data_IF_551200261004
#
_entry.id   IF_551200261004
#
_cell.length_a   1.000
_cell.length_b   1.000
_cell.length_c   1.000
_cell.angle_alpha   90.00
_cell.angle_beta   90.00
_cell.angle_gamma   90.00
#
_symmetry.space_group_name_H-M   'P 1'
#
loop_
_entity.id
_entity.type
_entity.pdbx_description
1 polymer ?
#
# COMPACT_ATOMS: atom_id res chain seq x y z
N UNK A 1 31.43 -7.78 18.61
CA UNK A 1 30.10 -9.23 17.91
C UNK A 1 29.03 -9.35 18.44
N UNK A 2 28.00 -9.27 18.46
CA UNK A 2 26.57 -9.51 18.49
C UNK A 2 25.75 -9.54 17.50
N UNK A 3 25.80 -10.87 17.04
CA UNK A 3 24.91 -11.45 16.03
C UNK A 3 23.90 -11.58 16.57
N UNK A 4 22.76 -10.79 17.36
CA UNK A 4 21.43 -11.01 17.29
C UNK A 4 20.32 -11.26 16.04
N UNK A 5 20.68 -12.47 15.66
CA UNK A 5 19.58 -12.64 14.59
C UNK A 5 18.62 -13.07 15.60
N UNK A 6 17.77 -12.21 15.15
CA UNK A 6 16.43 -12.20 15.44
C UNK A 6 15.65 -13.23 14.29
N UNK A 7 15.87 -14.42 14.68
CA UNK A 7 15.25 -15.20 13.86
C UNK A 7 13.51 -15.14 14.55
N UNK A 8 13.03 -14.02 13.82
CA UNK A 8 11.36 -14.13 13.52
C UNK A 8 11.21 -15.39 12.94
N UNK A 9 10.85 -16.23 13.93
CA UNK A 9 9.70 -17.29 13.49
C UNK A 9 9.11 -17.06 12.30
N UNK A 10 9.07 -17.68 11.35
CA UNK A 10 8.05 -17.59 10.59
C UNK A 10 6.57 -18.26 11.33
N UNK A 11 5.70 -17.21 11.72
CA UNK A 11 4.75 -17.72 12.79
C UNK A 11 3.31 -17.52 11.01
N UNK A 12 3.42 -18.67 10.71
CA UNK A 12 2.47 -18.26 10.15
C UNK A 12 1.33 -18.52 11.44
N UNK A 13 0.97 -16.99 11.39
CA UNK A 13 -0.80 -17.55 12.47
C UNK A 13 -1.32 -18.26 11.51
N UNK A 14 -1.65 -19.24 12.87
CA UNK A 14 -2.85 -19.54 13.02
C UNK A 14 -3.67 -18.36 12.59
N UNK A 15 -4.83 -18.30 12.14
CA UNK A 15 -6.32 -17.91 11.94
C UNK A 15 -6.30 -16.94 13.13
N UNK A 16 -6.70 -15.92 13.13
CA UNK A 16 -7.16 -15.16 14.41
C UNK A 16 -7.74 -16.33 14.77
N UNK A 17 -8.18 -16.14 16.26
CA UNK A 17 -8.70 -17.24 17.03
C UNK A 17 -9.95 -17.65 16.81
N UNK A 18 -11.04 -18.87 16.33
CA UNK A 18 -12.68 -19.15 15.91
C UNK A 18 -12.96 -17.76 17.36
N UNK A 19 -13.71 -16.85 16.84
CA UNK A 19 -14.76 -15.60 17.44
C UNK A 19 -14.06 -14.28 17.41
N UNK A 20 -12.64 -14.39 16.27
CA UNK A 20 -12.58 -12.99 16.10
C UNK A 20 -12.82 -12.38 14.77
N UNK A 21 -13.14 -11.62 14.63
CA UNK A 21 -13.96 -10.79 13.80
C UNK A 21 -13.41 -11.53 12.00
N UNK A 22 -14.66 -11.63 11.49
CA UNK A 22 -14.32 -12.20 9.98
C UNK A 22 -12.98 -11.36 9.37
N UNK A 23 -12.21 -12.13 8.27
CA UNK A 23 -11.47 -11.39 8.17
C UNK A 23 -12.06 -10.47 6.92
N UNK A 24 -11.54 -8.74 6.97
CA UNK A 24 -12.64 -7.73 6.60
C UNK A 24 -12.36 -7.80 4.70
N UNK A 25 -11.16 -9.00 4.67
CA UNK A 25 -11.33 -8.54 2.39
C UNK A 25 -12.30 -9.45 2.03
N UNK A 26 -12.83 -8.87 0.97
CA UNK A 26 -13.66 -8.94 -0.23
C UNK A 26 -13.40 -10.50 -0.67
N UNK A 27 -14.19 -11.30 -1.26
CA UNK A 27 -14.01 -12.90 -2.08
C UNK A 27 -12.72 -12.25 -3.14
N UNK A 28 -13.39 -10.93 -4.10
CA UNK A 28 -12.76 -10.71 -5.21
C UNK A 28 -11.37 -10.53 -4.89
N UNK A 29 -11.52 -9.44 -3.66
CA UNK A 29 -9.77 -9.17 -3.35
C UNK A 29 -9.08 -10.40 -2.31
N UNK A 30 -9.71 -11.63 -2.11
CA UNK A 30 -9.25 -12.80 -1.82
C UNK A 30 -8.82 -13.35 -2.78
N UNK A 31 -9.56 -13.35 -3.90
CA UNK A 31 -9.39 -14.05 -5.59
C UNK A 31 -7.88 -13.28 -5.94
N UNK A 32 -8.15 -12.38 -6.09
CA UNK A 32 -7.16 -11.71 -6.56
C UNK A 32 -5.53 -11.62 -6.04
N UNK A 33 -5.80 -12.09 -4.40
CA UNK A 33 -4.20 -12.23 -3.78
C UNK A 33 -3.97 -13.83 -3.77
N UNK A 34 -5.11 -15.00 -4.19
CA UNK A 34 -4.82 -16.06 -4.28
C UNK A 34 -3.96 -16.27 -5.77
N UNK A 35 -4.33 -15.67 -6.70
CA UNK A 35 -4.29 -15.87 -8.05
C UNK A 35 -2.66 -15.25 -7.67
N UNK A 36 -1.75 -14.92 -7.17
CA UNK A 36 -0.14 -14.62 -6.99
C UNK A 36 0.53 -15.36 -6.25
N UNK A 37 -0.41 -16.41 -5.67
CA UNK A 37 0.47 -17.43 -4.98
C UNK A 37 0.14 -17.46 -3.47
N UNK A 38 -0.64 -16.43 -2.55
CA UNK A 38 -0.48 -16.35 -1.14
C UNK A 38 -1.79 -17.06 -1.12
N UNK A 39 -1.55 -18.27 -0.16
CA UNK A 39 -2.21 -19.40 0.22
C UNK A 39 -3.77 -19.05 0.75
N UNK A 40 -4.88 -19.78 0.17
CA UNK A 40 -5.92 -19.88 0.99
C UNK A 40 -5.67 -20.82 2.06
N UNK A 41 -7.20 -20.78 2.89
CA UNK A 41 -7.20 -21.21 3.72
C UNK A 41 -7.66 -22.55 4.20
N UNK A 42 -7.37 -23.77 4.12
CA UNK A 42 -7.70 -24.61 4.03
C UNK A 42 -9.17 -25.48 4.35
N UNK A 43 -9.79 -24.70 5.28
CA UNK A 43 -11.13 -24.73 5.84
C UNK A 43 -12.12 -23.94 5.40
N UNK A 44 -11.88 -22.58 4.97
CA UNK A 44 -12.27 -21.88 4.49
C UNK A 44 -11.80 -21.35 2.52
N UNK A 45 -12.23 -21.34 1.52
CA UNK A 45 -11.58 -20.91 0.25
C UNK A 45 -11.87 -19.41 0.18
N UNK A 46 -12.47 -18.56 1.52
CA UNK A 46 -12.78 -17.32 1.12
C UNK A 46 -12.19 -16.54 1.84
N UNK A 47 -11.13 -17.28 2.26
CA UNK A 47 -10.22 -16.36 3.47
C UNK A 47 -8.40 -17.05 2.68
N UNK A 48 -7.71 -15.82 3.08
CA UNK A 48 -6.07 -16.27 3.15
C UNK A 48 -5.80 -16.78 4.21
N UNK A 49 -4.58 -17.31 3.86
CA UNK A 49 -3.65 -17.63 4.84
C UNK A 49 -2.38 -16.92 5.14
N UNK A 50 -2.68 -15.46 5.86
CA UNK A 50 -1.59 -14.70 6.20
C UNK A 50 -0.72 -14.73 7.21
N UNK A 51 0.59 -14.25 7.01
CA UNK A 51 1.54 -13.83 8.20
C UNK A 51 1.07 -12.91 8.91
N UNK A 52 1.11 -13.12 10.33
CA UNK A 52 0.83 -12.40 11.46
C UNK A 52 0.90 -10.60 11.16
N UNK A 53 1.78 -9.90 10.57
CA UNK A 53 2.25 -8.87 10.47
C UNK A 53 1.95 -8.65 8.73
N UNK A 54 0.86 -9.89 8.18
CA UNK A 54 0.17 -9.49 6.91
C UNK A 54 -1.14 -9.16 7.57
N UNK A 55 -1.67 -10.10 8.80
CA UNK A 55 -3.04 -9.50 8.63
C UNK A 55 -3.21 -8.63 9.68
N UNK A 56 -2.46 -7.88 10.60
CA UNK A 56 -2.32 -6.77 11.31
C UNK A 56 -2.33 -5.38 10.47
N UNK A 57 -1.30 -5.49 9.53
CA UNK A 57 -1.23 -4.67 8.75
C UNK A 57 -2.82 -3.97 7.85
N UNK A 58 -3.08 -5.01 6.89
CA UNK A 58 -4.21 -5.28 6.39
C UNK A 58 -5.12 -4.81 7.09
N UNK A 59 -5.79 -5.25 8.54
CA UNK A 59 -6.62 -5.04 9.40
C UNK A 59 -6.52 -3.43 10.10
N UNK A 60 -5.25 -3.33 10.18
CA UNK A 60 -5.09 -1.51 10.46
C UNK A 60 -5.54 -0.70 9.36
N UNK A 61 -4.95 -0.81 8.67
CA UNK A 61 -5.23 -0.24 6.84
C UNK A 61 -6.98 -0.31 6.56
N UNK A 62 -7.44 -1.17 6.72
CA UNK A 62 -8.99 -1.44 6.33
C UNK A 62 -9.64 -0.67 7.53
N UNK A 63 -8.94 -0.68 8.59
CA UNK A 63 -9.20 0.30 10.16
C UNK A 63 -9.54 1.80 9.67
N UNK A 64 -8.66 2.23 8.60
CA UNK A 64 -8.35 3.93 8.64
C UNK A 64 -7.15 4.17 9.16
N UNK A 65 -6.34 2.97 9.66
CA UNK A 65 -5.13 3.78 10.25
C UNK A 65 -3.80 3.72 9.14
N UNK A 66 -2.78 4.55 9.57
CA UNK A 66 -1.41 4.67 8.86
C UNK A 66 -0.62 3.50 9.01
N UNK A 67 -0.14 3.14 8.08
CA UNK A 67 0.80 1.68 8.62
C UNK A 67 2.08 1.79 7.62
N UNK A 68 2.82 1.37 9.02
CA UNK A 68 4.32 0.93 8.77
C UNK A 68 4.80 -0.59 9.05
N UNK A 69 5.61 -0.40 7.79
CA UNK A 69 5.38 -3.00 8.11
C UNK A 69 6.83 -2.81 7.69
N UNK A 70 7.58 -3.11 8.27
CA UNK A 70 9.05 -3.10 8.77
C UNK A 70 9.52 -4.72 9.11
N UNK A 71 9.39 -5.11 7.87
CA UNK A 71 10.15 -6.70 8.22
C UNK A 71 11.26 -6.97 7.00
N UNK A 72 11.58 -8.24 7.19
CA UNK A 72 12.67 -8.69 6.62
C UNK A 72 12.72 -8.65 4.80
N UNK A 73 13.47 -8.57 3.79
CA UNK A 73 13.44 -9.22 2.62
C UNK A 73 12.30 -10.60 2.46
N UNK A 74 11.81 -10.01 1.32
CA UNK A 74 10.55 -11.37 1.01
C UNK A 74 9.57 -12.29 1.84
N UNK A 75 9.63 -11.61 2.91
CA UNK A 75 8.59 -11.44 3.84
C UNK A 75 7.19 -11.46 3.26
N UNK A 76 6.85 -11.13 2.24
CA UNK A 76 5.21 -10.34 1.65
C UNK A 76 4.80 -9.40 1.93
N UNK A 77 5.91 -8.32 1.97
CA UNK A 77 5.27 -7.08 2.49
C UNK A 77 4.08 -6.64 1.56
N UNK A 78 4.42 -6.65 0.51
CA UNK A 78 3.44 -6.27 -0.79
C UNK A 78 2.26 -6.56 -0.48
N UNK A 79 1.98 -7.76 0.06
CA UNK A 79 0.39 -8.24 0.63
C UNK A 79 -0.29 -6.82 1.64
N UNK A 80 0.39 -6.71 2.50
CA UNK A 80 0.02 -5.73 3.04
C UNK A 80 -0.56 -4.56 2.51
N UNK A 81 -0.35 -3.86 1.57
CA UNK A 81 -0.26 -3.11 1.37
C UNK A 81 -1.47 -3.19 -0.16
N UNK A 82 -1.37 -4.29 -0.66
CA UNK A 82 -2.12 -4.70 -2.26
C UNK A 82 -3.29 -4.98 -1.60
N UNK A 83 -3.61 -5.59 -0.55
CA UNK A 83 -4.65 -6.15 -0.34
C UNK A 83 -6.20 -4.87 0.57
N UNK A 84 -5.64 -4.57 0.89
CA UNK A 84 -6.43 -3.25 1.30
C UNK A 84 -6.75 -2.21 0.00
N UNK A 85 -5.73 -1.68 -1.02
CA UNK A 85 -6.01 -0.85 -1.91
C UNK A 85 -6.59 -1.68 -3.19
N UNK A 86 -6.19 -2.82 -3.10
CA UNK A 86 -7.17 -3.40 -4.31
C UNK A 86 -8.85 -3.41 -3.65
N UNK A 87 -9.08 -3.91 -2.22
CA UNK A 87 -10.34 -4.16 -1.81
C UNK A 87 -10.84 -2.64 -1.73
N UNK A 88 -10.05 -1.42 -1.42
CA UNK A 88 -11.44 -0.39 -2.11
C UNK A 88 -11.46 -0.55 -3.37
N UNK A 89 -10.23 -0.74 -4.23
CA UNK A 89 -10.45 -0.20 -5.65
C UNK A 89 -11.36 -1.18 -6.76
N UNK A 90 -11.66 -2.19 -5.96
CA UNK A 90 -12.77 -3.34 -7.02
C UNK A 90 -13.98 -3.59 -5.92
N UNK A 91 -14.19 -2.33 -5.50
CA UNK A 91 -15.88 -2.51 -4.63
C UNK A 91 -16.61 -1.01 -4.45
N UNK A 92 -15.20 0.12 -5.23
CA UNK A 92 -15.41 1.47 -5.43
C UNK A 92 -15.37 1.67 -6.53
N UNK A 93 -15.87 2.47 -7.68
CA UNK A 93 -15.56 2.94 -8.92
C UNK A 93 -14.67 3.93 -8.89
N UNK A 94 -14.92 4.54 -7.72
CA UNK A 94 -14.26 6.14 -7.74
C UNK A 94 -13.51 6.09 -6.99
N UNK A 95 -13.02 5.14 -6.07
CA UNK A 95 -11.30 4.98 -5.45
C UNK A 95 -10.15 4.84 -6.14
N UNK A 96 -8.86 5.79 -5.93
CA UNK A 96 -8.07 5.39 -6.68
C UNK A 96 -6.79 5.36 -5.89
N UNK A 97 -5.77 5.07 -6.06
CA UNK A 97 -4.13 4.77 -5.11
C UNK A 97 -3.10 5.46 -5.67
N UNK A 98 -2.42 5.53 -5.37
CA UNK A 98 -0.38 6.48 -5.42
C UNK A 98 0.38 5.12 -4.89
N UNK A 99 0.96 4.72 -6.02
CA UNK A 99 2.36 3.58 -5.59
C UNK A 99 3.57 4.51 -5.85
N UNK A 100 4.34 4.96 -4.45
CA UNK A 100 5.28 5.25 -4.54
C UNK A 100 6.82 4.32 -4.47
N UNK A 101 7.23 4.11 -5.58
CA UNK A 101 8.91 3.25 -5.92
C UNK A 101 9.88 4.23 -6.29
N UNK A 102 11.04 3.77 -5.52
CA UNK A 102 12.11 4.76 -5.31
C UNK A 102 12.67 4.11 -7.08
N UNK A 103 12.25 3.48 -7.56
CA UNK A 103 13.26 2.64 -9.30
C UNK A 103 12.36 2.23 -10.01
N UNK A 104 13.02 2.32 -11.16
CA UNK A 104 11.70 1.87 -12.52
C UNK A 104 11.40 0.17 -12.32
N UNK A 105 12.91 -0.55 -12.03
CA UNK A 105 12.87 -1.56 -11.81
C UNK A 105 11.74 -2.23 -10.80
N UNK A 106 11.19 -1.78 -9.60
CA UNK A 106 10.36 -2.48 -8.72
C UNK A 106 9.15 -1.62 -9.28
N UNK A 107 8.64 -0.63 -9.60
CA UNK A 107 8.03 -0.68 -10.44
C UNK A 107 7.12 -1.24 -11.67
N UNK A 108 8.57 -1.73 -12.00
CA UNK A 108 8.12 -3.02 -13.50
C UNK A 108 7.51 -4.06 -12.44
N UNK A 109 8.49 -4.12 -11.45
CA UNK A 109 7.91 -5.70 -11.03
C UNK A 109 6.50 -5.98 -10.54
N UNK A 110 5.96 -4.43 -9.82
CA UNK A 110 4.68 -4.72 -8.95
C UNK A 110 3.50 -4.56 -10.37
N UNK A 111 3.75 -3.89 -11.37
CA UNK A 111 2.78 -4.14 -12.45
C UNK A 111 2.61 -5.13 -12.99
N UNK A 112 3.79 -5.79 -12.93
CA UNK A 112 3.07 -7.57 -13.57
C UNK A 112 2.68 -8.07 -12.44
N UNK A 113 2.80 -8.13 -11.36
CA UNK A 113 2.18 -9.04 -9.72
C UNK A 113 0.72 -8.32 -9.95
N UNK A 114 0.53 -6.85 -10.11
CA UNK A 114 -0.62 -6.34 -10.20
C UNK A 114 -1.63 -7.05 -11.13
N UNK A 115 -0.80 -6.94 -12.62
CA UNK A 115 -1.97 -7.68 -13.30
C UNK A 115 -2.81 -9.38 -13.37
N UNK A 116 -1.67 -9.93 -12.57
CA UNK A 116 -2.24 -11.40 -12.86
C UNK A 116 -3.21 -11.00 -11.11
N UNK A 117 -2.90 -10.26 -10.23
CA UNK A 117 -4.09 -9.92 -9.27
C UNK A 117 -5.52 -9.87 -9.71
N UNK A 118 -5.31 -8.60 -10.55
CA UNK A 118 -6.47 -7.64 -11.30
C UNK A 118 -7.01 -9.09 -12.50
N UNK A 119 -6.13 -9.90 -13.05
CA UNK A 119 -6.93 -11.27 -13.53
C UNK A 119 -7.28 -11.96 -13.28
N UNK A 120 -7.02 -12.17 -11.67
CA UNK A 120 -7.62 -13.16 -11.03
C UNK A 120 -9.09 -12.39 -10.26
N UNK A 121 -9.03 -11.13 -9.92
CA UNK A 121 -9.97 -10.80 -9.53
C UNK A 121 -11.37 -10.57 -10.58
N UNK A 122 -10.88 -10.26 -12.17
CA UNK A 122 -12.14 -10.76 -13.32
C UNK A 122 -12.52 -11.85 -13.39
N UNK A 123 -11.62 -13.25 -12.63
CA UNK A 123 -12.49 -14.20 -13.12
C UNK A 123 -13.60 -14.87 -12.09
N UNK A 124 -13.61 -14.09 -10.87
CA UNK A 124 -14.16 -13.93 -9.45
C UNK A 124 -15.90 -14.12 -10.22
N UNK A 125 -16.40 -13.59 -10.76
CA UNK A 125 -17.68 -12.85 -11.08
C UNK A 125 -18.36 -12.21 -10.01
N UNK A 126 -19.53 -11.31 -10.38
CA UNK A 126 -19.72 -10.28 -9.27
C UNK A 126 -19.67 -9.34 -9.99
N UNK A 127 -20.32 -8.42 -8.99
CA UNK A 127 -20.55 -6.49 -9.71
C UNK A 127 -18.47 -6.23 -8.83
N UNK A 128 -17.35 -6.52 -9.61
CA UNK A 128 -16.35 -5.70 -9.65
C UNK A 128 -15.61 -4.88 -10.66
N UNK A 129 -15.76 -3.98 -9.85
CA UNK A 129 -15.05 -2.76 -10.54
C UNK A 129 -13.13 -2.92 -10.88
N UNK A 130 -12.98 -3.59 -12.00
CA UNK A 130 -11.12 -4.02 -12.22
C UNK A 130 -10.70 -2.61 -12.67
N UNK A 131 -9.94 -2.22 -11.85
CA UNK A 131 -9.14 -0.74 -11.64
C UNK A 131 -8.02 -1.16 -13.18
N UNK A 132 -8.03 -0.05 -14.11
CA UNK A 132 -7.42 0.41 -15.07
C UNK A 132 -5.71 0.92 -13.96
N UNK A 133 -4.28 0.35 -14.60
CA UNK A 133 -3.55 0.39 -13.50
C UNK A 133 -2.09 1.32 -14.87
N UNK A 134 -1.44 1.93 -14.23
CA UNK A 134 -0.74 2.96 -15.00
C UNK A 134 0.56 3.24 -14.55
N UNK A 135 1.84 2.65 -15.26
CA UNK A 135 2.97 3.59 -14.38
C UNK A 135 3.46 4.85 -15.46
N UNK A 136 3.94 5.65 -14.46
CA UNK A 136 3.79 7.27 -14.99
C UNK A 136 4.87 7.88 -14.36
N UNK A 137 6.22 8.21 -15.25
CA UNK A 137 7.97 7.85 -15.31
C UNK A 137 8.29 9.08 -16.04
N UNK A 138 9.39 9.28 -16.12
CA UNK A 138 10.23 10.27 -17.13
C UNK A 138 9.89 9.83 -18.12
N UNK A 139 9.58 8.13 -18.44
CA UNK A 139 9.91 7.70 -20.11
C UNK A 139 8.51 7.41 -20.69
N UNK A 140 7.34 8.13 -19.80
CA UNK A 140 6.36 7.39 -19.90
C UNK A 140 5.59 8.50 -21.17
N UNK A 141 5.29 7.69 -22.01
CA UNK A 141 5.43 8.34 -23.51
C UNK A 141 3.79 9.39 -23.52
N UNK A 142 3.56 10.14 -24.50
CA UNK A 142 2.95 11.83 -24.16
C UNK A 142 1.32 10.70 -24.27
N UNK A 143 0.94 10.02 -25.35
CA UNK A 143 -0.44 9.67 -25.56
C UNK A 143 -1.07 8.38 -24.26
N UNK A 144 0.11 7.73 -23.77
CA UNK A 144 -0.18 7.33 -22.60
C UNK A 144 0.24 7.90 -20.85
N UNK A 145 0.58 9.01 -21.03
CA UNK A 145 0.18 10.39 -20.36
C UNK A 145 -1.01 10.40 -19.99
N UNK A 146 -1.60 10.81 -21.34
CA UNK A 146 -3.23 11.32 -21.21
C UNK A 146 -3.90 9.86 -20.79
N UNK A 147 -3.86 8.77 -21.17
CA UNK A 147 -4.53 7.61 -20.86
C UNK A 147 -4.47 7.30 -19.11
N UNK A 148 -3.41 7.19 -18.62
CA UNK A 148 -3.45 6.81 -17.10
C UNK A 148 -4.30 8.47 -16.62
N UNK A 149 -3.84 9.43 -16.68
CA UNK A 149 -4.82 10.55 -16.26
C UNK A 149 -6.40 10.15 -16.02
N UNK A 150 -6.60 9.76 -16.63
CA UNK A 150 -7.45 10.26 -17.14
C UNK A 150 -8.99 8.47 -16.99
N UNK A 151 -8.19 7.29 -17.29
CA UNK A 151 -8.83 6.21 -16.86
C UNK A 151 -8.07 5.42 -15.72
N UNK A 152 -6.35 5.04 -15.63
CA UNK A 152 -6.10 4.52 -14.29
C UNK A 152 -6.61 4.91 -13.07
N UNK A 153 -6.73 4.02 -12.62
CA UNK A 153 -7.38 4.08 -10.65
C UNK A 153 -6.13 4.11 -9.50
N UNK A 154 -5.22 2.92 -10.31
CA UNK A 154 -4.13 2.79 -9.54
C UNK A 154 -2.78 3.34 -10.67
N UNK A 155 -2.16 3.99 -9.64
CA UNK A 155 -0.93 5.16 -11.18
C UNK A 155 0.28 4.62 -9.87
N UNK A 156 1.14 3.82 -10.50
CA UNK A 156 2.66 3.87 -10.03
C UNK A 156 3.41 5.08 -10.35
N UNK A 157 4.35 5.11 -9.43
CA UNK A 157 5.13 6.56 -10.41
C UNK A 157 6.37 6.77 -8.70
N UNK A 158 7.19 7.79 -8.89
CA UNK A 158 8.32 7.69 -8.16
C UNK A 158 8.16 9.64 -7.49
N UNK A 159 8.51 9.62 -6.43
CA UNK A 159 8.66 11.15 -5.97
C UNK A 159 8.66 12.28 -6.58
N UNK A 160 10.32 12.19 -7.16
CA UNK A 160 10.08 13.09 -8.27
C UNK A 160 9.29 13.70 -9.62
N UNK A 161 8.76 11.92 -10.23
CA UNK A 161 7.80 12.43 -10.26
C UNK A 161 6.22 13.17 -10.01
N UNK A 162 5.93 12.63 -8.98
CA UNK A 162 4.94 13.30 -8.05
C UNK A 162 5.20 14.66 -8.02
N UNK A 163 6.34 15.16 -7.57
CA UNK A 163 6.67 16.36 -7.47
C UNK A 163 6.80 17.36 -8.45
N UNK A 164 7.29 16.64 -9.61
CA UNK A 164 7.37 17.76 -10.98
C UNK A 164 6.09 17.24 -12.15
N UNK A 165 5.29 16.52 -12.06
CA UNK A 165 4.49 16.33 -12.91
C UNK A 165 2.70 16.05 -12.25
N UNK A 166 2.95 16.15 -10.93
CA UNK A 166 1.70 15.93 -10.34
C UNK A 166 1.17 16.74 -9.53
N UNK A 167 2.08 17.31 -8.64
CA UNK A 167 1.66 18.10 -7.44
C UNK A 167 1.20 19.64 -8.40
N UNK A 168 2.54 20.22 -9.21
CA UNK A 168 2.26 21.59 -10.01
C UNK A 168 0.56 21.35 -10.89
N UNK A 169 0.63 19.99 -11.39
CA UNK A 169 -0.29 19.99 -12.49
C UNK A 169 -1.79 19.25 -11.93
N UNK A 170 -1.89 19.67 -10.25
CA UNK A 170 -2.90 18.57 -9.86
C UNK A 170 -4.18 18.44 -10.33
N UNK A 171 -4.86 20.57 -10.66
CA UNK A 171 -5.73 19.72 -11.61
C UNK A 171 -6.07 19.35 -12.73
N UNK A 172 -5.14 18.59 -13.42
CA UNK A 172 -5.24 17.75 -14.55
C UNK A 172 -5.30 16.14 -13.95
N UNK A 173 -5.20 15.83 -12.72
CA UNK A 173 -4.83 15.00 -12.23
C UNK A 173 -5.90 14.96 -10.53
N UNK A 174 -7.13 15.64 -11.23
CA UNK A 174 -7.85 15.87 -10.29
C UNK A 174 -9.17 14.92 -9.90
N UNK A 175 -9.48 13.94 -10.97
CA UNK A 175 -9.67 12.64 -10.59
C UNK A 175 -9.34 11.89 -9.68
N UNK A 176 -8.11 11.63 -9.66
CA UNK A 176 -7.04 10.60 -9.30
C UNK A 176 -7.09 11.19 -7.14
N UNK A 177 -6.79 12.96 -7.30
CA UNK A 177 -7.23 13.00 -6.49
C UNK A 177 -8.49 13.53 -5.37
N UNK A 178 -9.04 13.13 -6.21
CA UNK A 178 -10.86 13.56 -5.61
C UNK A 178 -11.02 11.83 -4.79
N UNK A 179 -10.24 10.98 -5.75
CA UNK A 179 -10.47 9.34 -4.95
C UNK A 179 -9.96 8.76 -4.37
N UNK A 180 -8.62 9.40 -3.97
CA UNK A 180 -7.01 8.94 -3.08
C UNK A 180 -7.66 8.44 -2.17
N UNK A 181 -7.77 7.09 -2.07
CA UNK A 181 -7.84 6.61 -0.49
C UNK A 181 -6.86 5.71 0.14
N UNK A 182 -5.25 5.28 -0.66
CA UNK A 182 -4.64 5.13 -0.51
C UNK A 182 -3.05 5.57 -1.08
N UNK A 183 -1.63 5.94 -0.30
CA UNK A 183 -0.63 6.32 -0.80
C UNK A 183 0.21 5.09 -0.17
N UNK A 184 0.75 4.35 -0.79
CA UNK A 184 1.83 3.32 -0.68
C UNK A 184 3.55 4.09 -0.39
N UNK A 185 4.19 3.65 -0.10
CA UNK A 185 5.60 3.93 -0.18
C UNK A 185 6.39 2.73 0.28
N UNK A 186 6.64 2.04 -1.12
CA UNK A 186 7.20 0.79 -0.74
C UNK A 186 8.53 0.79 -0.98
N UNK A 187 9.89 0.18 -0.19
CA UNK A 187 11.46 0.24 0.00
C UNK A 187 11.20 1.57 0.08
N UNK A 188 11.23 2.05 1.76
CA UNK A 188 10.95 3.56 2.29
C UNK A 188 12.42 3.85 3.14
N UNK A 189 13.03 2.33 3.53
CA UNK A 189 14.48 2.73 3.82
C UNK A 189 15.50 3.46 2.88
N UNK A 190 15.51 3.42 1.96
CA UNK A 190 16.15 4.31 0.91
C UNK A 190 15.63 5.53 0.77
N UNK A 191 14.91 6.26 1.64
CA UNK A 191 14.46 7.76 1.01
C UNK A 191 15.06 8.03 2.54
N UNK A 192 16.30 8.43 2.80
CA UNK A 192 17.10 8.62 3.92
C UNK A 192 17.94 10.40 3.16
N UNK A 193 18.74 10.50 4.48
CA UNK A 193 19.26 11.72 4.38
C UNK A 193 18.85 12.76 3.41
N UNK A 194 19.28 13.67 2.68
CA UNK A 194 18.90 14.37 1.76
C UNK A 194 17.99 14.12 0.75
N UNK A 195 17.67 13.11 0.32
CA UNK A 195 16.72 12.68 -0.69
C UNK A 195 15.40 12.26 0.49
N UNK A 196 15.71 11.59 1.14
CA UNK A 196 14.44 11.44 2.36
C UNK A 196 14.25 12.58 2.85
N UNK A 197 14.37 13.99 2.73
CA UNK A 197 14.07 15.33 3.22
C UNK A 197 12.98 15.51 2.29
N UNK A 198 14.02 15.31 1.04
CA UNK A 198 13.06 16.50 -0.14
C UNK A 198 11.65 15.50 -0.26
N UNK A 199 12.02 13.99 -0.36
CA UNK A 199 10.60 12.90 -0.28
C UNK A 199 9.72 13.37 0.81
N UNK A 200 10.01 13.92 2.21
CA UNK A 200 9.22 14.00 3.18
C UNK A 200 8.55 15.70 2.78
N UNK A 201 9.01 16.45 1.92
CA UNK A 201 7.85 17.27 1.88
C UNK A 201 7.39 17.28 0.61
N UNK A 202 7.68 16.11 -0.59
CA UNK A 202 6.64 15.80 -2.27
C UNK A 202 5.59 15.23 -0.87
N UNK A 203 5.89 13.97 0.24
CA UNK A 203 4.57 13.75 0.37
C UNK A 203 3.28 15.18 1.69
N UNK A 204 4.45 15.32 2.40
CA UNK A 204 3.46 16.78 2.83
C UNK A 204 2.74 17.84 2.18
N UNK A 205 3.49 18.05 1.00
CA UNK A 205 2.75 18.71 -0.12
C UNK A 205 1.75 18.06 -0.54
N UNK A 206 1.63 16.59 -0.94
CA UNK A 206 0.94 15.86 -1.44
C UNK A 206 -0.20 15.91 -0.72
N UNK A 207 -0.39 15.40 0.76
CA UNK A 207 -1.31 15.34 1.84
C UNK A 207 -2.18 16.80 2.08
N UNK A 208 -0.99 18.27 1.96
CA UNK A 208 -2.30 19.34 1.82
C UNK A 208 -2.70 19.56 0.66
N UNK A 209 -2.50 19.02 -0.53
CA UNK A 209 -3.12 19.74 -1.74
C UNK A 209 -4.46 18.61 -1.63
N UNK A 210 -4.16 17.73 -1.43
CA UNK A 210 -5.83 16.27 -1.32
C UNK A 210 -6.47 17.32 0.20
N UNK A 211 -6.18 17.18 1.28
CA UNK A 211 -6.91 17.74 2.00
C UNK A 211 -7.86 19.35 2.07
N UNK A 212 -6.59 20.18 1.42
CA UNK A 212 -7.10 21.71 1.14
C UNK A 212 -7.98 21.63 -0.02
N UNK A 213 -7.97 20.96 -1.44
CA UNK A 213 -8.33 21.72 -2.38
C UNK A 213 -9.26 20.11 -3.00
N UNK A 214 -9.17 18.88 -2.64
CA UNK A 214 -10.34 18.09 -2.48
C UNK A 214 -10.66 17.49 -1.41
N UNK A 215 -10.51 17.79 -0.46
CA UNK A 215 -11.29 17.16 1.00
C UNK A 215 -11.36 15.93 1.54
N UNK A 216 -9.90 15.28 0.97
CA UNK A 216 -9.70 13.74 0.98
C UNK A 216 -8.45 13.53 1.99
N UNK A 217 -8.49 13.03 3.11
CA UNK A 217 -7.17 12.40 3.48
C UNK A 217 -6.97 10.88 3.25
N UNK A 218 -5.84 10.60 2.22
CA UNK A 218 -5.60 9.05 2.23
C UNK A 218 -4.87 8.84 3.42
N UNK A 219 -5.13 7.57 2.87
CA UNK A 219 -4.41 6.72 3.91
C UNK A 219 -3.05 6.04 3.73
N UNK A 220 -1.99 6.14 4.21
CA UNK A 220 -0.55 5.87 3.92
C UNK A 220 0.09 4.84 4.39
N UNK A 221 0.71 4.12 3.57
CA UNK A 221 1.09 2.19 3.86
C UNK A 221 2.41 2.44 3.07
N UNK A 222 3.27 2.29 4.56
CA UNK A 222 4.73 2.55 4.14
C UNK A 222 5.55 1.02 4.65
N UNK A 223 5.85 0.53 3.94
CA UNK A 223 6.72 -0.90 3.43
C UNK A 223 8.27 0.08 3.73
N UNK A 224 8.82 -0.93 4.10
CA UNK A 224 10.52 -1.09 4.55
C UNK A 224 11.50 -2.43 4.84
N UNK A 225 12.24 -2.82 4.28
CA UNK A 225 13.50 -3.84 4.93
C UNK A 225 13.93 -3.16 6.57
N UNK A 226 13.92 -4.26 7.46
CA UNK A 226 14.37 -3.77 8.81
C UNK A 226 15.30 -2.80 9.06
N UNK A 227 14.79 -1.79 9.40
CA UNK A 227 16.09 -0.92 10.58
C UNK A 227 15.29 -0.82 11.71
N UNK A 228 16.44 0.54 12.04
CA UNK A 228 16.71 0.16 13.83
C UNK A 228 14.99 1.28 14.22
N UNK A 229 15.02 2.06 13.51
CA UNK A 229 13.63 2.80 13.76
C UNK A 229 12.50 3.37 12.69
N UNK A 230 11.75 1.86 12.53
CA UNK A 230 10.87 2.40 11.28
C UNK A 230 9.80 2.87 11.28
N UNK A 231 9.09 3.37 12.74
CA UNK A 231 7.76 4.17 12.71
C UNK A 231 8.37 5.34 12.49
N UNK A 232 9.35 6.15 13.91
CA UNK A 232 10.21 7.63 13.00
C UNK A 232 10.76 7.66 12.02
N UNK A 233 10.88 6.77 11.31
CA UNK A 233 11.10 7.11 9.85
C UNK A 233 9.91 7.02 8.98
N UNK A 234 9.26 6.16 9.13
CA UNK A 234 7.62 6.39 9.21
C UNK A 234 7.08 7.94 9.26
N UNK A 235 7.03 8.18 10.15
CA UNK A 235 6.79 9.52 10.68
C UNK A 235 7.24 10.76 10.09
N UNK A 236 8.60 10.22 9.95
CA UNK A 236 9.01 11.75 9.20
C UNK A 236 9.06 11.92 7.84
N UNK A 237 8.96 10.70 7.07
CA UNK A 237 8.14 10.49 5.96
C UNK A 237 7.02 11.39 5.73
N UNK A 238 6.23 10.79 5.68
CA UNK A 238 4.40 10.91 6.04
C UNK A 238 4.14 12.12 6.88
N UNK A 239 4.68 12.49 8.07
CA UNK A 239 4.06 13.29 8.70
C UNK A 239 3.64 12.67 10.32
N UNK A 240 2.70 13.40 10.73
CA UNK A 240 1.80 12.85 12.06
C UNK A 240 0.96 11.82 11.67
N UNK A 241 0.97 10.86 11.82
CA UNK A 241 0.54 9.59 11.72
C UNK A 241 -0.54 8.96 12.84
N UNK A 242 -1.83 9.06 12.85
CA UNK A 242 -2.55 8.48 14.08
C UNK A 242 -2.08 7.42 13.82
N UNK A 243 -1.26 7.13 15.05
CA UNK A 243 -1.12 5.51 15.58
C UNK A 243 -1.84 5.08 16.46
N UNK A 244 -2.43 3.85 16.10
CA UNK A 244 -2.99 2.93 16.77
C UNK A 244 -2.15 2.54 17.99
N UNK A 245 -2.32 3.62 19.20
CA UNK A 245 -1.55 3.32 20.19
C UNK A 245 -1.55 1.72 20.79
N UNK A 246 -0.58 0.54 21.03
CA UNK A 246 -0.66 -0.71 21.31
C UNK A 246 -1.15 -0.23 22.64
N UNK A 247 -2.29 -0.23 23.76
CA UNK A 247 -2.28 -0.11 24.88
C UNK A 247 -1.49 -1.06 25.11
N UNK A 248 -1.48 -2.53 24.75
CA UNK A 248 -1.11 -3.55 25.30
C UNK A 248 0.42 -3.69 25.50
N UNK A 249 1.34 -3.26 24.37
CA UNK A 249 2.47 -2.78 24.63
C UNK A 249 3.11 -1.33 25.57
N UNK A 250 2.19 -0.56 26.06
CA UNK A 250 2.69 0.59 26.95
C UNK A 250 2.34 -0.29 28.34
N UNK A 251 1.43 -1.43 28.56
CA UNK A 251 1.12 -2.26 29.64
C UNK A 251 2.41 -3.46 30.14
N UNK A 252 3.36 -3.79 29.17
CA UNK A 252 4.34 -4.72 29.29
C UNK A 252 5.64 -4.30 29.56
N UNK A 253 6.08 -3.11 30.00
CA UNK A 253 6.98 -2.12 30.22
C UNK A 253 7.18 -1.71 30.89
N UNK A 254 6.22 -1.92 31.75
CA UNK A 254 5.94 -0.87 33.41
C UNK A 254 6.21 -2.15 34.14
#
# INVERSE_FOLDING_TARGET
QCEHRLDIPARITALAPKGSEPQPLRPATVAALAATGVPLDPDDPNRLRLFSHQHEGIAAALGGANVCVATGTASGKSVCYNAPVLDALLHDPDATALYLFPTKALAQDQIRALRVMLDGASTYGGETHVPEVGVYDGDTRTDERERIRNECRLVITNPDMLHVGFLPAHKRWARVFKGLKYVVLDEAHVYRGVFGSHVSLVVRRLRRIARELYGVDPRFIVTSATIANPREHAVALVGDMPTIEDEDAVRAGG
#
